data_IF_498704104066
#
_entry.id   IF_498704104066
#
_cell.length_a   1.000
_cell.length_b   1.000
_cell.length_c   1.000
_cell.angle_alpha   90.00
_cell.angle_beta   90.00
_cell.angle_gamma   90.00
#
_symmetry.space_group_name_H-M   'P 1'
#
loop_
_entity.id
_entity.type
_entity.pdbx_description
1 polymer ?
#
# COMPACT_ATOMS: atom_id res chain seq x y z
N UNK A 1 40.06 -26.19 -31.27
CA UNK A 1 39.29 -26.50 -30.50
C UNK A 1 38.83 -25.35 -30.27
N UNK A 2 36.84 -25.84 -29.85
CA UNK A 2 35.75 -24.91 -30.05
C UNK A 2 35.66 -24.94 -28.22
N UNK A 3 35.68 -23.50 -28.22
CA UNK A 3 35.53 -23.07 -26.76
C UNK A 3 34.13 -23.94 -26.41
N UNK A 4 33.99 -24.45 -25.02
CA UNK A 4 32.98 -25.07 -24.26
C UNK A 4 31.70 -23.49 -24.31
N UNK A 5 30.75 -23.94 -24.60
CA UNK A 5 29.08 -22.95 -24.45
C UNK A 5 29.59 -23.01 -23.05
N UNK A 6 29.26 -21.89 -22.21
CA UNK A 6 29.12 -21.78 -20.74
C UNK A 6 28.10 -22.27 -21.12
N UNK A 7 27.71 -23.27 -19.83
CA UNK A 7 26.14 -23.43 -19.66
C UNK A 7 25.26 -22.24 -19.24
N UNK A 8 24.06 -22.04 -19.85
CA UNK A 8 23.10 -21.10 -19.65
C UNK A 8 22.17 -21.61 -18.30
N UNK A 9 22.92 -20.89 -17.22
CA UNK A 9 22.61 -20.25 -15.87
C UNK A 9 21.05 -20.33 -16.54
N UNK A 10 20.47 -21.42 -15.35
CA UNK A 10 19.05 -21.45 -15.10
C UNK A 10 18.62 -19.36 -14.77
N UNK A 11 18.00 -19.31 -15.12
CA UNK A 11 17.32 -17.72 -14.68
C UNK A 11 17.09 -17.70 -13.47
N UNK A 12 17.55 -17.32 -12.81
CA UNK A 12 17.69 -17.21 -10.69
C UNK A 12 16.62 -16.78 -10.46
N UNK A 13 16.35 -17.47 -9.70
CA UNK A 13 14.42 -17.51 -9.36
C UNK A 13 14.53 -16.72 -9.31
N UNK A 14 15.43 -15.46 -8.43
CA UNK A 14 15.19 -13.82 -8.20
C UNK A 14 14.63 -13.10 -9.25
N UNK A 15 15.42 -13.29 -10.52
CA UNK A 15 14.91 -12.52 -11.80
C UNK A 15 13.79 -12.24 -11.93
N UNK A 16 13.14 -14.08 -12.55
CA UNK A 16 12.10 -14.10 -13.02
C UNK A 16 10.85 -13.74 -11.78
N UNK A 17 11.09 -13.50 -10.92
CA UNK A 17 10.41 -13.08 -9.64
C UNK A 17 10.34 -11.60 -9.73
N UNK A 18 11.28 -11.01 -9.72
CA UNK A 18 11.12 -9.49 -10.18
C UNK A 18 10.85 -8.88 -11.29
N UNK A 19 10.93 -9.80 -12.16
CA UNK A 19 10.33 -9.32 -13.56
C UNK A 19 8.21 -9.83 -13.07
N UNK A 20 8.00 -10.50 -13.20
CA UNK A 20 7.02 -10.66 -12.59
C UNK A 20 6.10 -9.53 -11.57
N UNK A 21 7.02 -9.26 -10.38
CA UNK A 21 6.56 -8.41 -9.31
C UNK A 21 6.30 -6.42 -10.15
N UNK A 22 7.57 -6.66 -11.37
CA UNK A 22 7.35 -5.62 -11.73
C UNK A 22 6.28 -5.09 -13.41
N UNK A 23 5.81 -6.23 -13.64
CA UNK A 23 4.58 -6.06 -14.44
C UNK A 23 3.32 -5.85 -14.07
N UNK A 24 3.45 -7.05 -12.40
CA UNK A 24 2.48 -6.39 -11.72
C UNK A 24 2.09 -5.03 -11.48
N UNK A 25 3.67 -4.73 -10.66
CA UNK A 25 3.39 -3.11 -10.31
C UNK A 25 2.81 -2.15 -11.35
N UNK A 26 3.19 -2.43 -12.93
CA UNK A 26 2.77 -1.55 -13.79
C UNK A 26 1.40 -1.35 -13.94
N UNK A 27 0.87 -2.76 -13.78
CA UNK A 27 -0.23 -2.67 -13.64
C UNK A 27 -1.54 -1.74 -12.32
N UNK A 28 -0.76 -1.67 -11.51
CA UNK A 28 -1.33 -0.94 -10.39
C UNK A 28 -0.90 0.26 -10.92
N UNK A 29 0.11 0.66 -11.51
CA UNK A 29 0.38 2.49 -11.81
C UNK A 29 -0.60 3.69 -12.00
N UNK A 30 -1.48 2.78 -12.76
CA UNK A 30 -3.12 3.97 -13.11
C UNK A 30 -3.40 4.36 -12.12
N UNK A 31 -3.60 2.85 -11.12
CA UNK A 31 -4.97 3.23 -9.75
C UNK A 31 -3.90 3.98 -9.26
N UNK A 32 -3.23 3.60 -8.81
CA UNK A 32 -1.91 4.65 -8.00
C UNK A 32 -2.26 6.21 -7.96
N UNK A 33 -2.07 6.48 -9.35
CA UNK A 33 -1.97 7.97 -9.80
C UNK A 33 -3.41 8.41 -9.61
N UNK A 34 -4.44 7.57 -10.20
CA UNK A 34 -5.91 7.96 -9.73
C UNK A 34 -5.87 8.57 -8.49
N UNK A 35 -5.88 7.40 -7.70
CA UNK A 35 -5.85 8.16 -5.62
C UNK A 35 -5.15 9.15 -5.75
N UNK A 36 -3.66 9.33 -6.05
CA UNK A 36 -3.24 10.99 -6.30
C UNK A 36 -4.26 12.00 -6.57
N UNK A 37 -4.93 11.67 -7.87
CA UNK A 37 -5.29 12.76 -8.55
C UNK A 37 -6.47 13.41 -7.78
N UNK A 38 -7.12 11.83 -7.11
CA UNK A 38 -8.53 12.33 -6.33
C UNK A 38 -8.00 12.88 -5.29
N UNK A 39 -6.80 12.42 -4.07
CA UNK A 39 -6.64 13.20 -3.25
C UNK A 39 -6.53 14.55 -3.76
N UNK A 40 -6.17 15.50 -4.21
CA UNK A 40 -5.94 16.91 -4.32
C UNK A 40 -7.61 17.11 -4.58
N UNK A 41 -7.69 16.09 -5.23
CA UNK A 41 -9.40 16.72 -5.51
C UNK A 41 -9.95 17.09 -4.60
N UNK A 42 -10.03 16.14 -3.78
CA UNK A 42 -11.01 15.88 -2.22
C UNK A 42 -10.64 17.26 -1.32
N UNK A 43 -9.09 17.46 -1.61
CA UNK A 43 -8.70 18.34 -0.70
C UNK A 43 -9.09 20.04 -0.73
N UNK A 44 -9.03 20.27 -2.48
CA UNK A 44 -9.68 21.07 -3.20
C UNK A 44 -11.47 21.19 -2.23
N UNK A 45 -12.41 20.46 -2.89
CA UNK A 45 -13.56 20.07 -2.60
C UNK A 45 -14.22 20.43 -1.38
N UNK A 46 -12.98 19.92 -0.14
CA UNK A 46 -13.02 19.93 1.24
C UNK A 46 -12.82 21.55 1.75
N UNK A 47 -12.31 22.31 0.97
CA UNK A 47 -11.49 23.75 0.99
C UNK A 47 -12.95 24.76 0.80
N UNK A 48 -13.71 24.01 -0.54
CA UNK A 48 -14.93 24.88 -0.71
C UNK A 48 -16.48 24.47 -0.15
N UNK A 49 -16.84 25.62 0.49
CA UNK A 49 -18.35 24.68 1.11
C UNK A 49 -19.14 24.00 0.39
N UNK A 50 -19.42 22.64 1.33
CA UNK A 50 -20.18 21.94 1.00
C UNK A 50 -20.33 21.43 -0.49
N UNK A 51 -19.86 20.58 -1.16
CA UNK A 51 -19.84 19.56 -2.42
C UNK A 51 -20.49 18.32 -2.17
N UNK A 52 -21.71 18.03 -2.87
CA UNK A 52 -22.94 17.06 -3.37
C UNK A 52 -21.86 15.84 -3.38
N UNK A 53 -21.07 15.83 -4.32
CA UNK A 53 -20.14 14.61 -4.96
C UNK A 53 -18.57 14.68 -3.82
N UNK A 54 -18.54 15.02 -2.70
CA UNK A 54 -17.54 14.71 -2.20
C UNK A 54 -17.67 13.32 -1.28
N UNK A 55 -18.71 12.68 -0.48
CA UNK A 55 -18.87 11.47 -0.43
C UNK A 55 -18.57 10.46 -1.27
N UNK A 56 -18.99 10.75 -2.63
CA UNK A 56 -19.15 9.55 -3.65
C UNK A 56 -17.12 9.46 -4.05
N UNK A 57 -16.64 10.34 -3.84
CA UNK A 57 -14.76 10.72 -4.56
C UNK A 57 -14.34 9.83 -3.07
N UNK A 58 -14.41 10.34 -1.58
CA UNK A 58 -13.84 9.56 -1.09
C UNK A 58 -14.21 8.22 -0.53
N UNK A 59 -15.64 7.57 -1.04
CA UNK A 59 -15.97 6.02 -0.98
C UNK A 59 -14.90 5.66 -1.94
N UNK A 60 -15.17 6.21 -3.75
CA UNK A 60 -13.73 5.72 -3.88
C UNK A 60 -12.34 5.46 -3.94
N UNK A 61 -11.99 6.73 -2.86
CA UNK A 61 -10.78 7.16 -2.66
C UNK A 61 -10.15 5.76 -1.64
N UNK A 62 -11.15 5.66 -0.50
CA UNK A 62 -10.72 4.40 0.10
C UNK A 62 -11.27 2.75 0.03
N UNK A 63 -11.95 3.14 -1.18
CA UNK A 63 -11.79 1.07 -1.73
C UNK A 63 -10.79 1.37 -2.77
N UNK A 64 -10.03 2.03 -3.54
CA UNK A 64 -8.61 1.84 -4.02
C UNK A 64 -7.89 1.72 -3.48
N UNK A 65 -7.71 2.44 -1.97
CA UNK A 65 -6.34 2.24 -0.90
C UNK A 65 -6.29 0.91 -0.47
N UNK A 66 -7.73 0.17 -0.52
CA UNK A 66 -7.78 -1.34 0.05
C UNK A 66 -7.36 -2.12 -1.04
N UNK A 67 -7.65 -2.22 -1.93
CA UNK A 67 -7.18 -2.72 -3.14
C UNK A 67 -5.84 -2.65 -3.72
N UNK A 68 -5.12 -1.58 -3.88
CA UNK A 68 -4.23 -1.29 -4.15
C UNK A 68 -3.08 -1.97 -2.65
N UNK A 69 -3.44 -1.51 -1.31
CA UNK A 69 -2.13 -1.93 -0.37
C UNK A 69 -2.21 -3.63 -0.61
N UNK A 70 -3.44 -3.89 -0.74
CA UNK A 70 -3.43 -5.68 -0.69
C UNK A 70 -2.47 -6.43 -2.15
N UNK A 71 -2.64 -5.65 -3.09
CA UNK A 71 -1.95 -5.87 -3.93
C UNK A 71 -0.32 -5.53 -4.37
N UNK A 72 -0.02 -4.51 -3.75
CA UNK A 72 1.33 -4.13 -3.23
C UNK A 72 2.12 -5.34 -2.27
N UNK A 73 1.31 -5.59 -1.21
CA UNK A 73 1.59 -6.75 -0.30
C UNK A 73 1.97 -8.06 -0.48
N UNK A 74 0.85 -7.86 -1.55
CA UNK A 74 1.12 -9.53 -2.60
C UNK A 74 2.94 -9.45 -3.18
N UNK A 75 2.95 -8.29 -4.23
CA UNK A 75 3.93 -7.76 -4.69
C UNK A 75 4.92 -8.13 -3.51
N UNK A 76 5.12 -7.63 -2.52
CA UNK A 76 5.91 -7.66 -1.50
C UNK A 76 6.72 -8.71 -0.95
N UNK A 77 5.43 -9.70 -0.88
CA UNK A 77 5.72 -11.16 -0.73
C UNK A 77 6.53 -12.02 -1.64
N UNK A 78 6.44 -11.87 -3.07
CA UNK A 78 6.47 -12.21 -4.13
C UNK A 78 8.17 -12.12 -4.07
N UNK A 79 8.34 -10.22 -3.65
CA UNK A 79 9.63 -10.26 -3.92
C UNK A 79 10.77 -10.29 -2.14
N UNK A 80 10.27 -11.31 -1.25
CA UNK A 80 10.63 -11.50 -0.01
C UNK A 80 10.69 -10.68 0.77
N UNK A 81 10.09 -9.16 0.87
CA UNK A 81 10.21 -8.58 1.74
C UNK A 81 9.13 -8.60 2.76
N UNK A 82 9.81 -7.50 3.85
CA UNK A 82 8.62 -7.67 4.93
C UNK A 82 7.26 -7.45 5.00
N UNK A 83 5.90 -7.64 4.76
CA UNK A 83 4.75 -6.88 4.33
C UNK A 83 4.41 -6.83 5.74
N UNK A 84 3.33 -6.15 5.40
CA UNK A 84 2.14 -5.64 6.83
C UNK A 84 2.13 -6.38 7.96
N UNK A 85 2.47 -6.14 9.30
CA UNK A 85 1.80 -7.39 10.19
C UNK A 85 -0.01 -7.25 10.05
N UNK A 86 0.09 -8.79 10.42
CA UNK A 86 -1.66 -9.44 10.02
C UNK A 86 -2.33 -9.19 11.75
N UNK A 87 -3.41 -9.05 11.47
CA UNK A 87 -4.57 -9.31 12.57
C UNK A 87 -5.06 -10.45 11.77
N UNK A 88 -5.38 -11.72 13.14
CA UNK A 88 -6.31 -13.02 12.82
C UNK A 88 -5.77 -13.27 11.26
N UNK A 89 -4.72 -13.10 10.19
CA UNK A 89 -4.20 -13.71 9.19
C UNK A 89 -5.12 -13.21 8.64
N UNK A 90 -6.03 -12.48 8.68
CA UNK A 90 -7.40 -11.66 7.60
C UNK A 90 -7.18 -10.19 7.70
N UNK A 91 -6.63 -9.92 8.22
CA UNK A 91 -6.42 -8.30 7.93
C UNK A 91 -4.22 -7.61 7.91
N UNK A 92 -4.42 -6.63 6.86
CA UNK A 92 -2.99 -6.29 7.02
C UNK A 92 -3.28 -4.89 8.00
N UNK A 93 -2.09 -4.86 8.90
CA UNK A 93 -2.66 -3.92 9.78
C UNK A 93 -1.26 -2.61 10.06
N UNK A 94 -1.84 -1.19 9.75
CA UNK A 94 -0.88 -0.19 9.39
C UNK A 94 -1.57 0.52 10.73
N UNK A 95 -0.14 0.70 11.21
CA UNK A 95 -0.52 1.49 12.73
C UNK A 95 0.36 2.66 13.10
N UNK A 96 -1.02 3.62 13.43
CA UNK A 96 -0.19 5.24 13.58
C UNK A 96 -0.05 5.47 14.96
N UNK A 97 1.40 5.30 15.61
CA UNK A 97 1.27 5.67 17.01
C UNK A 97 1.50 7.01 17.62
N UNK A 98 1.22 7.81 16.73
CA UNK A 98 0.77 9.43 16.93
C UNK A 98 -0.16 9.75 17.25
N UNK A 99 -1.26 9.09 17.17
CA UNK A 99 -2.43 9.11 17.22
C UNK A 99 -3.34 8.17 17.79
N UNK A 100 -2.28 6.92 17.91
CA UNK A 100 -3.15 5.39 18.52
C UNK A 100 -4.39 4.84 18.16
N UNK A 101 -3.94 4.72 16.71
CA UNK A 101 -4.89 3.83 15.61
C UNK A 101 -4.94 2.74 14.63
N UNK A 102 -5.39 2.05 14.62
CA UNK A 102 -4.66 1.20 13.25
C UNK A 102 -5.82 1.31 12.42
N UNK A 103 -5.77 1.36 10.95
CA UNK A 103 -6.23 0.97 9.96
C UNK A 103 -6.25 -0.80 9.60
N UNK A 104 -7.19 -1.51 9.93
CA UNK A 104 -7.39 -2.32 9.02
C UNK A 104 -8.09 -2.96 7.43
N UNK A 105 -7.40 -3.52 7.06
CA UNK A 105 -7.50 -3.77 5.30
C UNK A 105 -7.51 -5.14 5.32
N UNK A 106 -9.00 -5.50 5.10
CA UNK A 106 -9.53 -7.09 4.58
C UNK A 106 -8.76 -7.50 3.51
N UNK A 107 -8.24 -8.76 3.53
CA UNK A 107 -7.14 -9.10 2.74
C UNK A 107 -7.96 -9.88 1.43
N UNK A 108 -9.41 -10.33 1.66
CA UNK A 108 -10.46 -10.88 0.79
C UNK A 108 -11.23 -9.96 0.19
N UNK A 109 -12.13 -9.28 1.34
CA UNK A 109 -13.37 -8.17 0.78
C UNK A 109 -12.35 -6.56 0.88
N UNK A 110 -10.98 -6.45 0.85
CA UNK A 110 -10.66 -5.34 0.57
C UNK A 110 -11.49 -4.07 1.37
N UNK A 111 -11.81 -4.41 2.59
CA UNK A 111 -12.70 -3.31 2.87
C UNK A 111 -11.60 -2.34 4.33
N UNK A 112 -11.80 -1.57 4.49
CA UNK A 112 -11.14 -0.79 5.25
C UNK A 112 -11.85 -0.43 6.46
N UNK A 113 -11.26 -0.98 7.67
CA UNK A 113 -11.63 -0.22 9.05
C UNK A 113 -10.70 0.35 10.11
N UNK A 114 -11.63 1.00 10.43
CA UNK A 114 -10.83 1.57 11.81
C UNK A 114 -10.74 1.41 13.25
N UNK A 115 -9.92 1.22 13.54
CA UNK A 115 -9.41 0.74 14.95
C UNK A 115 -8.97 1.36 16.23
N UNK A 116 -9.60 1.92 16.48
CA UNK A 116 -9.29 3.49 17.66
C UNK A 116 -9.01 2.48 19.20
N UNK A 117 -8.18 2.84 20.34
CA UNK A 117 -8.00 2.64 21.07
C UNK A 117 -9.18 3.53 21.68
N UNK A 118 -9.64 3.06 22.90
CA UNK A 118 -10.65 3.13 23.82
C UNK A 118 -9.52 4.64 25.14
N UNK A 119 -8.92 4.07 25.37
CA UNK A 119 -7.82 4.46 26.38
C UNK A 119 -6.49 4.71 26.07
N UNK A 120 -6.10 5.72 26.45
CA UNK A 120 -4.62 5.61 26.68
C UNK A 120 -3.67 4.98 27.54
N UNK A 121 -3.66 3.66 27.11
CA UNK A 121 -3.28 2.15 27.68
C UNK A 121 -2.51 1.92 26.41
N UNK A 122 -1.34 1.52 26.99
CA UNK A 122 0.06 1.15 26.30
C UNK A 122 -0.39 0.03 25.31
N UNK A 123 0.53 0.27 24.21
CA UNK A 123 0.58 -0.90 23.07
C UNK A 123 -0.15 -1.95 23.30
N UNK A 124 -1.47 -2.14 22.47
CA UNK A 124 -1.76 -3.59 22.81
C UNK A 124 -1.20 -4.62 22.06
N UNK A 125 -0.28 -5.57 23.49
CA UNK A 125 0.00 -7.26 22.48
C UNK A 125 -0.91 -7.83 21.39
N UNK A 126 -0.61 -8.61 20.81
CA UNK A 126 -1.26 -9.24 19.72
C UNK A 126 -2.47 -10.14 20.64
N UNK A 127 -2.56 -10.45 21.67
CA UNK A 127 -3.57 -11.56 22.66
C UNK A 127 -4.91 -10.43 22.95
N UNK A 128 -4.69 -8.65 23.21
CA UNK A 128 -5.43 -8.18 23.92
C UNK A 128 -5.95 -6.90 22.81
N UNK A 129 -6.49 -6.86 21.84
CA UNK A 129 -7.10 -6.31 20.58
C UNK A 129 -8.79 -6.12 20.75
N UNK A 130 -9.34 -7.10 21.80
CA UNK A 130 -10.67 -7.39 22.02
C UNK A 130 -11.37 -5.83 22.56
N UNK A 131 -10.27 -5.01 23.19
CA UNK A 131 -10.69 -3.65 23.43
C UNK A 131 -10.91 -3.03 22.60
N UNK A 132 -10.61 -3.16 21.37
CA UNK A 132 -10.52 -1.98 20.03
C UNK A 132 -11.51 -1.85 19.67
N UNK A 133 -12.03 -0.17 19.87
CA UNK A 133 -13.41 -0.08 18.79
C UNK A 133 -13.18 -0.12 17.55
N UNK A 134 -13.61 -1.19 17.01
CA UNK A 134 -13.18 -1.43 15.51
C UNK A 134 -14.55 -1.05 14.45
N UNK A 135 -14.47 -0.05 13.54
CA UNK A 135 -15.66 0.51 12.79
C UNK A 135 -15.10 0.01 11.51
N UNK A 136 -16.09 -0.28 10.17
CA UNK A 136 -15.95 -0.01 9.02
C UNK A 136 -15.92 1.45 8.33
N UNK A 137 -15.35 1.97 7.62
CA UNK A 137 -15.36 3.47 7.25
C UNK A 137 -17.06 3.41 6.56
N UNK A 138 -17.46 4.58 7.11
CA UNK A 138 -19.14 5.02 6.97
C UNK A 138 -19.45 6.43 6.46
N UNK A 139 -19.51 6.68 5.33
CA UNK A 139 -19.23 8.19 4.99
C UNK A 139 -20.88 9.04 5.22
N UNK A 140 -21.60 8.28 5.74
CA UNK A 140 -23.07 8.80 6.54
C UNK A 140 -22.96 8.88 7.68
N UNK A 141 -21.13 8.63 9.07
CA UNK A 141 -21.34 8.98 9.95
C UNK A 141 -20.43 10.34 9.76
N UNK A 142 -21.13 10.90 11.21
CA UNK A 142 -20.52 12.45 11.43
C UNK A 142 -18.78 12.73 11.44
N UNK A 143 -18.43 11.39 11.70
CA UNK A 143 -17.36 11.37 11.54
C UNK A 143 -16.03 11.22 10.19
N UNK A 144 -17.05 10.90 9.29
CA UNK A 144 -16.65 10.73 8.14
C UNK A 144 -15.15 10.72 7.41
N UNK A 145 -15.32 12.61 8.08
CA UNK A 145 -14.46 13.52 7.39
C UNK A 145 -12.83 13.11 8.12
N UNK A 146 -13.18 12.79 9.58
CA UNK A 146 -11.91 12.65 10.35
C UNK A 146 -11.67 11.17 10.00
N UNK A 147 -12.43 10.11 9.86
CA UNK A 147 -11.70 8.80 9.61
C UNK A 147 -11.35 8.51 8.36
N UNK A 148 -11.96 9.70 7.07
CA UNK A 148 -11.65 9.92 5.60
C UNK A 148 -9.74 10.43 6.21
N UNK A 149 -9.23 10.98 7.15
CA UNK A 149 -7.58 11.63 7.09
C UNK A 149 -6.97 11.04 7.66
N UNK A 150 -7.82 9.56 8.88
CA UNK A 150 -6.96 8.92 9.51
C UNK A 150 -6.55 7.81 8.29
N UNK A 151 -7.38 7.65 7.59
CA UNK A 151 -7.10 6.23 6.47
C UNK A 151 -6.43 6.92 5.51
N UNK A 152 -6.50 7.96 4.94
CA UNK A 152 -5.21 8.99 3.18
C UNK A 152 -3.97 8.78 4.39
N UNK A 153 -4.02 9.43 5.48
CA UNK A 153 -2.45 9.90 5.75
C UNK A 153 -1.83 8.46 6.20
N UNK A 154 -2.41 7.37 6.78
CA UNK A 154 -1.65 6.09 7.06
C UNK A 154 -1.32 5.41 5.62
N UNK A 155 -2.75 5.60 5.02
CA UNK A 155 -2.05 4.79 3.35
C UNK A 155 -1.31 5.08 2.71
N UNK A 156 -1.51 6.70 2.01
CA UNK A 156 -0.78 7.44 1.53
C UNK A 156 0.93 7.59 2.16
N UNK A 157 1.06 7.58 3.47
CA UNK A 157 2.50 7.26 3.57
C UNK A 157 2.77 5.73 3.59
N UNK A 158 2.19 4.76 3.75
CA UNK A 158 2.54 3.48 3.00
C UNK A 158 2.50 3.38 1.82
N UNK A 159 1.91 3.62 1.00
CA UNK A 159 2.25 3.53 -0.50
C UNK A 159 3.44 4.31 -0.68
N UNK A 160 3.61 5.31 -0.14
CA UNK A 160 4.96 5.66 -0.17
C UNK A 160 6.21 5.09 0.35
N UNK A 161 6.01 4.98 1.50
CA UNK A 161 7.14 3.55 1.89
C UNK A 161 7.24 2.97 0.88
N UNK A 162 6.11 2.11 0.09
CA UNK A 162 6.31 1.07 -0.73
C UNK A 162 7.24 1.03 -1.77
N UNK A 163 6.84 2.45 -2.10
CA UNK A 163 7.05 3.07 -3.93
C UNK A 163 8.50 3.74 -3.85
N UNK A 164 9.04 4.40 -3.06
CA UNK A 164 10.05 5.39 -3.05
C UNK A 164 11.06 4.21 -2.46
N UNK A 165 12.12 5.22 -3.35
CA UNK A 165 13.41 4.11 -3.34
C UNK A 165 13.97 4.22 -1.71
N UNK A 166 14.35 3.31 -1.16
CA UNK A 166 14.93 2.62 0.02
C UNK A 166 14.71 1.55 0.43
N UNK A 167 15.57 0.84 1.74
CA UNK A 167 15.81 -0.58 2.18
C UNK A 167 13.58 -1.01 2.35
N UNK A 168 13.12 -1.76 2.23
CA UNK A 168 11.92 -2.32 2.40
C UNK A 168 10.75 -1.50 1.18
N UNK A 169 11.21 -1.20 0.03
CA UNK A 169 10.84 -0.53 -1.07
C UNK A 169 10.49 -1.62 -2.31
N UNK A 170 9.19 -1.89 -2.96
CA UNK A 170 9.15 -2.68 -3.78
C UNK A 170 10.07 -2.38 -5.07
N UNK A 171 10.15 -1.21 -5.77
CA UNK A 171 11.31 -0.62 -6.71
C UNK A 171 12.14 -0.80 -6.46
N UNK A 172 12.84 -0.18 -5.31
CA UNK A 172 14.47 -0.67 -4.96
C UNK A 172 14.73 -2.14 -5.00
N UNK A 173 13.87 -2.42 -4.63
CA UNK A 173 14.05 -4.84 -4.67
C UNK A 173 14.50 -5.00 -5.91
N UNK A 174 13.38 -4.57 -6.80
CA UNK A 174 13.46 -5.18 -8.50
C UNK A 174 14.45 -4.27 -8.99
N UNK A 175 14.69 -3.07 -8.76
CA UNK A 175 15.99 -2.72 -9.17
C UNK A 175 17.37 -3.57 -8.78
N UNK A 176 17.46 -3.81 -7.41
CA UNK A 176 18.99 -4.74 -7.03
C UNK A 176 18.59 -5.97 -7.69
N UNK A 177 17.02 -6.60 -7.74
CA UNK A 177 17.45 -7.79 -8.62
C UNK A 177 17.85 -7.55 -10.44
N UNK A 178 17.65 -6.77 -11.23
CA UNK A 178 18.03 -6.52 -12.23
C UNK A 178 19.31 -5.92 -12.40
N UNK A 179 19.99 -5.42 -11.54
CA UNK A 179 21.46 -4.80 -11.49
C UNK A 179 22.55 -5.78 -11.39
N UNK A 180 22.23 -6.83 -11.13
CA UNK A 180 23.09 -8.15 -10.65
C UNK A 180 23.55 -8.54 -12.30
N UNK A 181 22.66 -8.26 -13.26
CA UNK A 181 23.31 -8.94 -14.45
C UNK A 181 22.63 -8.20 -15.78
N UNK A 182 24.06 -6.87 -16.03
CA UNK A 182 23.96 -6.11 -17.09
C UNK A 182 22.60 -4.78 -17.25
N UNK A 183 23.05 -3.99 -18.00
CA UNK A 183 22.14 -2.54 -17.62
C UNK A 183 20.43 -2.99 -18.69
N UNK A 184 19.77 -2.48 -17.97
CA UNK A 184 18.34 -1.92 -18.48
C UNK A 184 18.75 -1.48 -19.91
N UNK A 185 17.94 -1.64 -20.76
CA UNK A 185 16.95 -0.78 -22.07
C UNK A 185 17.06 0.67 -21.52
N UNK A 186 17.64 1.25 -21.74
CA UNK A 186 17.20 3.29 -21.49
C UNK A 186 15.89 3.52 -20.65
N UNK A 187 16.55 3.69 -19.59
CA UNK A 187 15.65 4.62 -18.43
C UNK A 187 14.51 5.75 -19.52
N UNK A 188 13.26 5.34 -19.72
CA UNK A 188 12.06 6.30 -19.42
C UNK A 188 12.04 6.68 -18.45
N UNK A 189 12.81 7.55 -17.47
CA UNK A 189 11.96 7.98 -15.94
C UNK A 189 10.61 8.06 -16.14
N UNK A 190 10.28 7.00 -15.34
CA UNK A 190 8.83 7.33 -14.60
C UNK A 190 9.42 8.10 -14.09
N UNK A 191 8.62 9.47 -14.48
CA UNK A 191 8.23 10.69 -12.97
C UNK A 191 7.37 10.70 -12.13
N UNK A 192 8.03 9.57 -10.71
CA UNK A 192 7.25 9.97 -9.96
C UNK A 192 7.22 11.37 -9.55
N UNK A 193 6.44 11.93 -9.58
CA UNK A 193 6.39 13.66 -8.95
C UNK A 193 5.71 13.93 -7.49
#
# INVERSE_FOLDING_TARGET
MKSPESPLTKPDINYRQAAEAWLDLQTLTPEIASIEERRERILELYSGKINKSLPEIINKQISDYGKVIVDLENIAKKLNLEALPTLEQDYYCIYNSENRYYILIDKQSLVIYIADFPDNTQAVNNAEMGDLSIRKFDYSSPDDISDYLKIESSCSRWLNHRLKEGPGSITSKILQNNSHQQPLPRQNAIKLL
#
